data_IF_834684226170
#
_entry.id   IF_834684226170
#
_cell.length_a   1.000
_cell.length_b   1.000
_cell.length_c   1.000
_cell.angle_alpha   90.00
_cell.angle_beta   90.00
_cell.angle_gamma   90.00
#
_symmetry.space_group_name_H-M   'P 1'
#
loop_
_entity.id
_entity.type
_entity.pdbx_description
1 polymer ?
#
# COMPACT_ATOMS: atom_id res chain seq x y z
N UNK A 1 6.26 -15.13 -17.27
CA UNK A 1 5.71 -15.05 -16.34
C UNK A 1 5.85 -13.02 -16.41
N UNK A 2 4.67 -12.70 -16.74
CA UNK A 2 4.87 -11.07 -16.19
C UNK A 2 5.23 -10.37 -15.15
N UNK A 3 5.99 -9.09 -14.93
CA UNK A 3 6.56 -8.07 -13.99
C UNK A 3 5.58 -7.23 -13.90
N UNK A 4 5.07 -7.28 -12.95
CA UNK A 4 4.19 -5.82 -12.29
C UNK A 4 4.68 -5.09 -11.46
N UNK A 5 5.30 -3.91 -11.54
CA UNK A 5 5.82 -2.89 -10.37
C UNK A 5 5.00 -2.07 -10.35
N UNK A 6 5.19 -1.91 -9.06
CA UNK A 6 4.42 -1.21 -7.88
C UNK A 6 5.05 -0.17 -7.80
N UNK A 7 5.05 0.83 -8.15
CA UNK A 7 5.56 2.16 -6.79
C UNK A 7 4.99 2.53 -6.00
N UNK A 8 5.72 2.74 -4.64
CA UNK A 8 4.75 2.72 -3.44
C UNK A 8 4.39 3.94 -3.13
N UNK A 9 4.90 5.37 -4.13
CA UNK A 9 4.48 6.62 -3.95
C UNK A 9 3.23 6.81 -5.08
N UNK A 10 3.04 5.46 -5.76
CA UNK A 10 1.23 5.97 -6.31
C UNK A 10 0.25 5.18 -6.06
N UNK A 11 0.81 4.62 -4.63
CA UNK A 11 -0.76 4.01 -3.86
C UNK A 11 -1.52 4.96 -3.28
N UNK A 12 -1.10 6.15 -3.06
CA UNK A 12 -1.84 7.20 -2.23
C UNK A 12 -1.61 7.69 -1.20
N UNK A 13 -1.65 8.99 -0.85
CA UNK A 13 -1.31 9.18 0.62
C UNK A 13 -2.17 8.96 1.69
N UNK A 14 -3.28 8.52 1.36
CA UNK A 14 -4.36 8.13 2.85
C UNK A 14 -4.51 6.71 2.43
N UNK A 15 -4.26 6.15 3.68
CA UNK A 15 -4.42 4.47 4.38
C UNK A 15 -5.36 3.98 3.52
N UNK A 16 -6.51 4.50 3.39
CA UNK A 16 -7.79 3.90 2.54
C UNK A 16 -7.96 3.68 1.08
N UNK A 17 -6.92 5.14 0.39
CA UNK A 17 -6.59 5.03 -0.92
C UNK A 17 -5.50 4.05 -0.76
N UNK A 18 -4.39 3.50 -0.19
CA UNK A 18 -3.87 2.60 -0.63
C UNK A 18 -4.13 1.11 -0.20
N UNK A 19 -4.74 0.55 0.69
CA UNK A 19 -5.56 -0.77 1.09
C UNK A 19 -6.12 -0.95 -0.89
N UNK A 20 -7.23 0.39 -1.52
CA UNK A 20 -7.86 0.02 -2.22
C UNK A 20 -6.92 0.17 -3.76
N UNK A 21 -5.56 0.54 -3.82
CA UNK A 21 -4.64 0.87 -4.87
C UNK A 21 -4.40 -0.79 -4.70
N UNK A 22 -3.60 -0.90 -3.71
CA UNK A 22 -2.85 -2.63 -3.24
C UNK A 22 -4.05 -3.61 -3.80
N UNK A 23 -5.11 -3.74 -3.80
CA UNK A 23 -5.99 -4.81 -4.00
C UNK A 23 -6.22 -5.19 -5.17
N UNK A 24 -6.23 -3.86 -6.00
CA UNK A 24 -6.42 -3.96 -7.39
C UNK A 24 -5.42 -4.03 -7.78
N UNK A 25 -4.65 -3.96 -7.51
CA UNK A 25 -2.82 -4.67 -8.07
C UNK A 25 -2.38 -5.89 -7.96
N UNK A 26 -3.13 -6.71 -6.77
CA UNK A 26 -2.90 -8.25 -6.51
C UNK A 26 -3.91 -8.82 -7.39
N UNK A 27 -5.04 -8.56 -7.72
CA UNK A 27 -5.78 -8.70 -8.88
C UNK A 27 -5.51 -9.01 -10.12
N UNK A 28 -5.24 -7.69 -10.57
CA UNK A 28 -4.47 -7.56 -11.54
C UNK A 28 -2.86 -8.76 -11.71
N UNK A 29 -2.51 -8.43 -10.99
CA UNK A 29 -1.13 -9.88 -11.15
C UNK A 29 -1.34 -10.92 -10.58
N UNK A 30 -2.57 -11.13 -10.36
CA UNK A 30 -3.28 -12.39 -10.64
C UNK A 30 -3.94 -13.01 -11.64
N UNK A 31 -4.47 -12.22 -12.27
CA UNK A 31 -5.19 -12.26 -13.52
C UNK A 31 -3.91 -12.66 -14.53
N UNK A 32 -3.30 -11.46 -14.37
CA UNK A 32 -1.92 -12.30 -15.41
C UNK A 32 -1.08 -13.25 -15.02
N UNK A 33 -1.42 -13.88 -13.91
CA UNK A 33 0.20 -14.98 -13.24
C UNK A 33 0.91 -13.99 -13.50
N UNK A 34 1.31 -12.80 -12.80
CA UNK A 34 2.10 -11.80 -13.03
C UNK A 34 2.75 -11.88 -11.64
N UNK A 35 4.57 -11.95 -11.23
CA UNK A 35 4.98 -11.24 -9.90
C UNK A 35 5.01 -9.54 -9.63
N UNK A 36 4.52 -9.77 -8.82
CA UNK A 36 4.41 -8.15 -8.55
C UNK A 36 5.48 -7.61 -7.61
N UNK A 37 6.21 -6.63 -7.95
CA UNK A 37 7.47 -6.18 -7.34
C UNK A 37 7.02 -4.69 -6.93
N UNK A 38 6.72 -4.76 -5.80
CA UNK A 38 6.68 -3.22 -5.09
C UNK A 38 8.23 -2.87 -4.92
N UNK A 39 8.55 -1.63 -5.60
CA UNK A 39 9.83 -0.67 -5.35
C UNK A 39 9.55 -0.01 -3.82
N UNK A 40 10.14 0.53 -3.50
CA UNK A 40 10.64 1.64 -1.95
C UNK A 40 9.29 0.85 -1.14
N UNK A 41 9.24 -0.48 -0.78
CA UNK A 41 8.30 -0.63 -0.16
C UNK A 41 8.64 -0.32 1.60
N UNK A 42 9.86 -0.05 1.58
CA UNK A 42 10.20 0.75 3.15
C UNK A 42 9.43 2.38 3.46
N UNK A 43 8.94 3.09 1.93
CA UNK A 43 8.47 4.11 2.47
C UNK A 43 6.91 3.90 2.54
N UNK A 44 6.46 2.75 1.89
CA UNK A 44 5.14 2.12 2.27
C UNK A 44 4.67 1.86 3.60
N UNK A 45 6.11 0.69 4.59
CA UNK A 45 5.88 0.55 5.82
C UNK A 45 6.08 1.71 6.49
N UNK A 46 6.47 2.83 6.35
CA UNK A 46 6.84 3.93 7.17
C UNK A 46 5.22 4.90 6.90
N UNK A 47 4.57 5.08 5.62
CA UNK A 47 3.52 5.51 5.58
C UNK A 47 2.28 4.65 6.38
N UNK A 48 1.85 3.96 6.64
CA UNK A 48 1.47 2.67 7.19
C UNK A 48 1.76 3.03 9.02
N UNK A 49 2.73 2.77 9.34
CA UNK A 49 3.16 3.48 10.42
C UNK A 49 2.90 4.69 11.41
N UNK A 50 2.95 5.80 10.21
CA UNK A 50 2.55 6.71 10.80
C UNK A 50 1.03 7.24 10.50
N UNK A 51 0.13 6.76 9.84
CA UNK A 51 -0.87 6.46 9.42
C UNK A 51 -1.32 6.09 10.99
N UNK A 52 -0.96 4.48 11.24
CA UNK A 52 -1.84 3.67 12.46
C UNK A 52 -1.20 4.47 14.03
N UNK A 53 -0.37 5.06 14.04
CA UNK A 53 0.53 6.25 14.70
C UNK A 53 -0.86 7.54 14.98
N UNK A 54 -1.09 7.90 13.86
CA UNK A 54 -2.39 9.14 14.11
C UNK A 54 -3.72 8.46 14.80
N UNK A 55 -3.82 7.89 14.14
CA UNK A 55 -4.99 7.06 14.45
C UNK A 55 -5.34 6.58 16.26
N UNK A 56 -3.63 6.10 16.58
CA UNK A 56 -4.24 5.41 18.16
C UNK A 56 -3.83 6.78 18.85
N UNK A 57 -3.51 7.74 18.01
CA UNK A 57 -2.94 9.21 18.87
C UNK A 57 -5.08 9.97 18.88
N UNK A 58 -5.73 9.63 18.23
CA UNK A 58 -7.09 10.48 18.49
C UNK A 58 -8.46 9.28 18.71
N UNK A 59 -7.36 7.86 19.02
CA UNK A 59 -8.36 6.85 20.29
C UNK A 59 -7.76 7.18 21.80
N UNK A 60 -6.45 7.45 21.65
CA UNK A 60 -5.88 7.83 23.46
C UNK A 60 -6.21 8.50 24.32
N UNK A 61 -7.70 9.52 23.73
CA UNK A 61 -8.27 10.72 24.40
C UNK A 61 -9.21 10.91 24.81
N UNK A 62 -9.70 9.41 25.08
CA UNK A 62 -10.62 9.25 25.66
C UNK A 62 -11.27 8.52 26.63
#
# INVERSE_FOLDING_TARGET
MPLLRIDAASLGSSMADMELNLAMLFELAERWHAIALLDEADIFLEQRELCDLERNRLVASE
#
